data_IF_993819897031
#
_entry.id   IF_993819897031
#
_cell.length_a   1.000
_cell.length_b   1.000
_cell.length_c   1.000
_cell.angle_alpha   90.00
_cell.angle_beta   90.00
_cell.angle_gamma   90.00
#
_symmetry.space_group_name_H-M   'P 1'
#
loop_
_entity.id
_entity.type
_entity.pdbx_description
1 polymer ?
#
# COMPACT_ATOMS: atom_id res chain seq x y z
N UNK A 1 80.97 4.12 17.11
CA UNK A 1 79.64 3.42 16.97
C UNK A 1 78.74 3.74 16.03
N UNK A 2 78.87 2.74 15.28
CA UNK A 2 77.71 2.49 13.90
C UNK A 2 76.14 2.22 14.85
N UNK A 3 75.35 3.06 14.43
CA UNK A 3 74.00 2.35 15.11
C UNK A 3 73.42 2.04 13.64
N UNK A 4 72.80 0.61 13.52
CA UNK A 4 72.29 0.07 13.12
C UNK A 4 70.85 0.35 12.70
N UNK A 5 70.47 0.63 11.84
CA UNK A 5 68.64 0.47 11.14
C UNK A 5 68.29 -0.36 11.60
N UNK A 6 67.42 -0.53 12.11
CA UNK A 6 66.32 -1.99 12.01
C UNK A 6 65.49 -1.68 10.76
N UNK A 7 65.46 -2.58 10.20
CA UNK A 7 64.84 -3.04 8.84
C UNK A 7 63.37 -3.20 9.61
N UNK A 8 62.50 -2.09 9.10
CA UNK A 8 61.00 -2.32 9.14
C UNK A 8 60.73 -3.56 8.42
N UNK A 9 59.84 -4.44 9.17
CA UNK A 9 59.43 -5.66 8.87
C UNK A 9 58.79 -5.81 7.62
N UNK A 10 58.70 -7.02 6.53
CA UNK A 10 58.22 -6.45 5.07
C UNK A 10 56.60 -7.25 6.05
N UNK A 11 55.63 -6.28 5.14
CA UNK A 11 54.16 -6.52 5.73
C UNK A 11 53.88 -7.92 4.80
N UNK A 12 53.30 -9.17 5.14
CA UNK A 12 53.16 -10.13 4.68
C UNK A 12 51.73 -9.70 3.24
N UNK A 13 52.02 -9.17 2.42
CA UNK A 13 50.88 -9.48 1.37
C UNK A 13 49.86 -10.16 0.78
N UNK A 14 49.78 -11.44 1.78
CA UNK A 14 48.89 -12.54 2.10
C UNK A 14 47.93 -11.83 2.80
N UNK A 15 48.24 -11.64 4.42
CA UNK A 15 47.68 -10.82 5.34
C UNK A 15 46.88 -9.86 5.08
N UNK A 16 47.41 -8.65 4.57
CA UNK A 16 47.18 -8.23 3.92
C UNK A 16 45.43 -7.74 2.52
N UNK A 17 45.95 -9.12 2.11
CA UNK A 17 44.98 -9.45 0.84
C UNK A 17 43.70 -10.28 1.49
N UNK A 18 43.76 -11.02 3.04
CA UNK A 18 42.95 -11.63 3.69
C UNK A 18 41.55 -10.52 4.12
N UNK A 19 42.84 -9.51 4.64
CA UNK A 19 42.24 -8.68 5.69
C UNK A 19 40.79 -7.68 4.43
N UNK A 20 41.63 -7.33 3.32
CA UNK A 20 40.62 -6.52 2.44
C UNK A 20 39.71 -7.65 1.51
N UNK A 21 39.42 -8.88 1.85
CA UNK A 21 38.88 -9.79 1.00
C UNK A 21 37.58 -10.09 2.26
N UNK A 22 38.24 -9.96 3.77
CA UNK A 22 37.14 -9.99 4.86
C UNK A 22 36.74 -8.64 4.55
N UNK A 23 37.00 -7.70 4.58
CA UNK A 23 36.04 -6.65 4.18
C UNK A 23 35.41 -5.75 3.16
N UNK A 24 35.38 -6.57 2.50
CA UNK A 24 34.88 -6.53 1.32
C UNK A 24 33.54 -7.55 1.13
N UNK A 25 33.74 -8.85 2.24
CA UNK A 25 32.48 -9.88 2.00
C UNK A 25 31.83 -8.96 3.15
N UNK A 26 32.51 -8.45 4.00
CA UNK A 26 31.70 -7.48 5.57
C UNK A 26 30.68 -6.55 4.48
N UNK A 27 31.45 -5.70 3.63
CA UNK A 27 30.54 -4.82 3.35
C UNK A 27 29.42 -4.97 2.50
N UNK A 28 30.02 -6.53 1.60
CA UNK A 28 28.81 -6.89 0.46
C UNK A 28 27.46 -7.22 1.18
N UNK A 29 27.61 -8.01 2.56
CA UNK A 29 26.68 -8.57 3.24
C UNK A 29 26.19 -7.58 3.98
N UNK A 30 26.29 -6.09 4.59
CA UNK A 30 26.12 -5.62 5.33
C UNK A 30 25.00 -4.46 4.81
N UNK A 31 25.53 -4.22 3.09
CA UNK A 31 24.93 -3.30 2.11
C UNK A 31 23.83 -4.10 1.32
N UNK A 32 23.70 -5.69 1.60
CA UNK A 32 22.66 -6.06 1.13
C UNK A 32 20.99 -6.01 1.81
N UNK A 33 21.10 -5.66 3.08
CA UNK A 33 20.35 -5.60 4.48
C UNK A 33 19.42 -4.46 3.99
N UNK A 34 18.64 -3.81 2.45
CA UNK A 34 18.15 -2.65 2.48
C UNK A 34 17.01 -4.01 1.56
N UNK A 35 16.25 -4.40 2.31
CA UNK A 35 14.56 -4.63 1.53
C UNK A 35 13.41 -4.00 2.55
N UNK A 36 13.64 -3.00 1.18
CA UNK A 36 12.04 -1.91 2.15
C UNK A 36 11.10 -3.04 1.85
N UNK A 37 10.83 -3.76 3.05
CA UNK A 37 9.45 -4.39 3.11
C UNK A 37 8.57 -3.63 3.82
N UNK A 38 8.45 -2.58 3.31
CA UNK A 38 7.19 -1.56 4.15
C UNK A 38 5.99 -1.55 3.10
N UNK A 39 5.12 -1.09 3.07
CA UNK A 39 3.83 -0.64 2.04
C UNK A 39 4.65 0.99 1.83
N UNK A 40 4.51 1.36 0.56
CA UNK A 40 4.69 3.26 0.27
C UNK A 40 3.53 3.41 0.58
N UNK A 41 2.94 4.31 1.39
CA UNK A 41 1.97 5.19 2.03
C UNK A 41 2.36 6.89 1.88
N UNK A 42 1.46 7.60 0.62
CA UNK A 42 1.68 8.76 0.62
C UNK A 42 0.95 9.50 1.38
N UNK A 43 1.12 9.86 2.74
CA UNK A 43 0.21 10.49 4.04
C UNK A 43 -0.76 11.64 2.94
N UNK A 44 -1.53 11.96 3.13
CA UNK A 44 -2.51 13.12 2.75
C UNK A 44 -1.76 14.30 3.26
N UNK A 45 -1.68 15.13 2.62
CA UNK A 45 -1.07 16.73 2.84
C UNK A 45 -1.76 17.26 4.09
N UNK A 46 -1.43 17.79 5.25
CA UNK A 46 -1.62 18.02 6.26
C UNK A 46 -2.50 19.39 5.77
N UNK A 47 -4.07 18.95 6.51
CA UNK A 47 -5.14 20.19 6.49
C UNK A 47 -5.05 20.83 7.79
N UNK A 48 -5.40 21.86 8.02
CA UNK A 48 -5.60 23.03 8.88
C UNK A 48 -7.06 22.32 9.48
N UNK A 49 -7.70 21.79 11.10
CA UNK A 49 -8.69 21.95 10.95
C UNK A 49 -9.46 23.44 10.92
N UNK A 50 -9.26 24.26 10.70
CA UNK A 50 -10.20 25.37 10.23
C UNK A 50 -10.53 25.41 8.94
N UNK A 51 -10.18 24.45 7.84
CA UNK A 51 -10.61 23.81 6.62
C UNK A 51 -11.46 23.25 6.36
N UNK A 52 -11.41 22.28 6.95
CA UNK A 52 -12.16 21.10 7.17
C UNK A 52 -13.91 21.16 7.21
N UNK A 53 -14.71 22.93 7.54
CA UNK A 53 -15.83 23.04 7.04
C UNK A 53 -16.14 22.90 5.53
N UNK A 54 -15.94 22.87 4.91
CA UNK A 54 -16.44 22.27 3.76
C UNK A 54 -16.87 21.11 3.54
N UNK A 55 -18.15 21.09 4.04
CA UNK A 55 -18.93 19.71 4.07
C UNK A 55 -18.78 19.11 2.08
N UNK A 56 -17.67 18.44 2.36
CA UNK A 56 -17.91 17.81 0.72
C UNK A 56 -19.43 17.01 1.15
N UNK A 57 -20.40 16.80 0.45
CA UNK A 57 -21.49 16.37 0.63
C UNK A 57 -21.01 14.87 0.48
N UNK A 58 -20.00 13.79 0.81
CA UNK A 58 -20.30 12.61 0.82
C UNK A 58 -21.08 11.89 0.32
N UNK A 59 -21.42 11.74 -1.20
CA UNK A 59 -22.82 10.98 -1.08
C UNK A 59 -22.22 9.95 -0.28
N UNK A 60 -23.26 9.12 1.42
CA UNK A 60 -22.96 8.24 1.56
C UNK A 60 -23.48 6.83 1.06
N UNK A 61 -23.44 6.60 -0.41
CA UNK A 61 -23.45 6.08 -0.96
C UNK A 61 -21.86 5.36 -1.80
N UNK A 62 -21.66 6.54 -2.19
CA UNK A 62 -20.18 6.00 -2.52
C UNK A 62 -18.81 6.29 -0.66
N UNK A 63 -18.85 5.62 -0.16
CA UNK A 63 -18.26 5.06 0.95
C UNK A 63 -18.62 4.19 1.34
N UNK A 64 -17.33 3.00 1.41
CA UNK A 64 -17.53 1.32 1.57
C UNK A 64 -16.95 1.41 2.90
N UNK A 65 -17.80 1.80 4.15
CA UNK A 65 -17.06 1.50 5.57
C UNK A 65 -16.42 0.18 6.00
N UNK A 66 -15.53 0.10 6.35
CA UNK A 66 -14.63 -0.99 6.47
C UNK A 66 -14.12 -1.23 8.52
N UNK A 67 -14.50 -1.55 9.46
CA UNK A 67 -14.41 -1.09 10.64
C UNK A 67 -13.96 -2.44 10.95
N UNK A 68 -12.54 -2.51 11.78
CA UNK A 68 -11.87 -3.84 12.44
C UNK A 68 -12.23 -3.54 13.65
N UNK A 69 -12.70 -4.44 14.92
CA UNK A 69 -12.88 -4.27 15.75
C UNK A 69 -11.77 -5.30 17.02
N UNK A 70 -11.37 -4.71 17.94
CA UNK A 70 -10.46 -4.80 19.06
C UNK A 70 -9.86 -6.49 18.86
N UNK A 71 -11.18 -7.55 18.80
CA UNK A 71 -11.37 -8.68 18.91
C UNK A 71 -10.62 -9.35 17.23
N UNK A 72 -10.76 -8.76 16.11
CA UNK A 72 -10.66 -9.03 15.35
C UNK A 72 -11.40 -9.15 13.83
N UNK A 73 -12.67 -8.97 14.15
CA UNK A 73 -13.85 -9.09 13.63
C UNK A 73 -13.85 -7.72 12.79
N UNK A 74 -14.27 -7.86 11.21
CA UNK A 74 -13.97 -6.86 10.52
C UNK A 74 -16.07 -6.92 10.33
N UNK A 75 -15.93 -5.55 9.94
CA UNK A 75 -17.06 -5.34 9.65
C UNK A 75 -17.46 -4.39 8.12
N UNK A 76 -17.89 -4.75 7.15
CA UNK A 76 -17.95 -4.34 5.91
C UNK A 76 -19.06 -3.57 5.36
N UNK A 77 -19.68 -2.57 5.55
CA UNK A 77 -21.27 -2.17 5.82
C UNK A 77 -21.90 -2.82 6.77
N UNK A 78 -22.84 -4.02 6.27
CA UNK A 78 -23.58 -4.71 7.45
C UNK A 78 -23.34 -5.97 7.67
N UNK A 79 -22.12 -6.15 7.23
CA UNK A 79 -21.71 -8.09 6.81
C UNK A 79 -20.57 -8.12 7.70
N UNK A 80 -20.10 -9.12 8.70
CA UNK A 80 -19.25 -8.99 9.37
C UNK A 80 -18.51 -10.64 8.21
N UNK A 81 -16.88 -10.05 8.61
CA UNK A 81 -15.72 -10.98 8.12
C UNK A 81 -14.52 -11.22 9.33
N UNK A 82 -14.29 -12.54 9.18
CA UNK A 82 -12.86 -13.03 9.52
C UNK A 82 -11.37 -13.03 9.41
N UNK A 83 -10.96 -13.73 10.07
CA UNK A 83 -9.25 -13.09 9.89
C UNK A 83 -9.45 -14.76 8.29
N UNK A 84 -10.08 -15.51 8.68
CA UNK A 84 -10.40 -16.54 7.50
C UNK A 84 -11.51 -16.16 6.13
N UNK A 85 -12.00 -15.06 5.95
CA UNK A 85 -12.35 -14.06 4.73
C UNK A 85 -11.12 -13.34 4.05
N UNK A 86 -9.69 -13.04 4.78
CA UNK A 86 -8.66 -12.69 4.35
C UNK A 86 -8.02 -13.02 3.46
N UNK A 87 -8.38 -14.95 3.65
CA UNK A 87 -7.09 -15.75 2.82
C UNK A 87 -7.87 -15.53 1.53
N UNK A 88 -7.23 -15.57 0.43
CA UNK A 88 -7.23 -15.75 -1.03
C UNK A 88 -7.23 -17.24 -1.61
N UNK A 89 -8.22 -17.21 -1.80
CA UNK A 89 -8.95 -18.43 -2.52
C UNK A 89 -8.46 -18.13 -4.19
N UNK A 90 -7.69 -18.23 -5.16
CA UNK A 90 -7.13 -17.94 -5.88
C UNK A 90 -6.75 -16.72 -6.18
N UNK A 91 -6.85 -15.35 -7.23
CA UNK A 91 -7.06 -14.41 -6.89
C UNK A 91 -7.47 -12.95 -5.80
N UNK A 92 -8.93 -13.27 -5.27
CA UNK A 92 -9.26 -12.51 -4.83
C UNK A 92 -9.56 -13.34 -3.25
N UNK A 93 -9.95 -12.51 -1.83
CA UNK A 93 -10.39 -13.02 -0.69
C UNK A 93 -11.92 -12.66 -0.68
N UNK A 94 -12.55 -12.81 0.17
CA UNK A 94 -13.63 -12.74 0.11
C UNK A 94 -13.88 -10.77 0.67
N UNK A 95 -12.86 -10.41 1.77
CA UNK A 95 -13.22 -9.28 1.69
C UNK A 95 -12.30 -8.02 0.16
N UNK A 96 -11.19 -8.55 -0.41
CA UNK A 96 -10.75 -8.03 -2.11
C UNK A 96 -12.20 -8.17 -2.82
N UNK A 97 -12.69 -9.30 -3.04
CA UNK A 97 -13.68 -9.38 -3.61
C UNK A 97 -15.21 -8.62 -3.91
N UNK A 98 -15.67 -8.04 -2.48
CA UNK A 98 -16.67 -7.38 -2.18
C UNK A 98 -16.18 -5.90 -2.18
N UNK A 99 -14.79 -5.54 -2.24
CA UNK A 99 -14.09 -4.12 -2.11
C UNK A 99 -13.77 -3.53 -3.75
N UNK A 100 -14.22 -4.99 -4.30
CA UNK A 100 -13.58 -4.79 -6.03
C UNK A 100 -15.18 -4.66 -6.81
N UNK A 101 -16.09 -5.29 -5.89
CA UNK A 101 -17.48 -5.27 -6.35
C UNK A 101 -17.95 -3.99 -6.16
N UNK A 102 -17.31 -3.47 -5.32
CA UNK A 102 -18.25 -1.82 -4.93
C UNK A 102 -17.31 -1.02 -5.52
N UNK A 103 -16.14 -1.17 -6.00
CA UNK A 103 -15.67 -0.16 -6.83
C UNK A 103 -16.13 -0.28 -8.46
N UNK A 104 -16.53 -1.49 -8.96
CA UNK A 104 -16.54 -2.02 -10.32
C UNK A 104 -18.30 -1.73 -10.54
N UNK A 105 -19.38 -2.23 -9.43
CA UNK A 105 -20.43 -2.04 -10.23
C UNK A 105 -20.84 -0.52 -9.52
N UNK A 106 -21.71 0.16 -11.07
CA UNK A 106 -21.83 1.47 -11.37
C UNK A 106 -23.55 1.89 -9.93
N UNK A 107 -24.22 0.88 -9.49
CA UNK A 107 -25.35 0.74 -8.71
C UNK A 107 -24.42 0.83 -6.95
N UNK A 108 -23.26 0.84 -6.78
CA UNK A 108 -22.81 0.61 -5.40
C UNK A 108 -21.72 1.95 -5.16
N UNK A 109 -21.05 2.33 -6.38
CA UNK A 109 -20.24 3.78 -6.13
C UNK A 109 -20.65 4.25 -8.03
N UNK A 110 -20.21 5.84 -7.35
CA UNK A 110 -20.52 6.66 -8.44
C UNK A 110 -19.51 6.83 -9.42
N UNK A 111 -19.57 6.51 -10.42
CA UNK A 111 -18.88 7.13 -11.83
C UNK A 111 -18.61 7.95 -12.02
N UNK A 112 -17.23 8.59 -12.86
CA UNK A 112 -16.73 9.98 -13.12
C UNK A 112 -16.10 9.39 -14.51
N UNK A 113 -16.65 10.12 -15.79
CA UNK A 113 -15.99 10.33 -17.13
C UNK A 113 -14.68 10.46 -16.93
N UNK A 114 -13.61 10.15 -17.12
CA UNK A 114 -12.24 10.77 -16.92
C UNK A 114 -11.34 10.18 -18.12
N UNK A 115 -11.08 11.01 -18.65
CA UNK A 115 -9.72 11.19 -19.56
C UNK A 115 -8.42 10.36 -19.90
N UNK A 116 -7.97 9.06 -20.22
CA UNK A 116 -7.26 8.18 -20.07
C UNK A 116 -6.90 8.44 -21.69
N UNK A 117 -5.45 8.56 -21.93
CA UNK A 117 -4.94 8.98 -22.88
C UNK A 117 -5.98 9.51 -24.47
N UNK A 118 -6.57 10.19 -24.60
CA UNK A 118 -7.55 10.50 -25.02
C UNK A 118 -8.62 10.43 -25.33
N UNK A 119 -9.18 9.12 -24.83
CA UNK A 119 -10.25 8.40 -24.69
C UNK A 119 -11.16 8.73 -23.04
N UNK A 120 -12.42 8.42 -23.03
CA UNK A 120 -13.23 8.67 -21.77
C UNK A 120 -13.48 7.87 -21.53
N UNK A 121 -13.62 7.17 -19.42
CA UNK A 121 -13.34 5.91 -19.52
C UNK A 121 -14.14 6.68 -18.01
N UNK A 122 -15.24 5.43 -17.77
CA UNK A 122 -16.07 5.33 -16.92
C UNK A 122 -15.18 5.11 -15.28
N UNK A 123 -14.67 5.88 -14.43
CA UNK A 123 -14.20 5.39 -13.02
C UNK A 123 -14.69 5.54 -12.36
N UNK A 124 -14.28 5.09 -11.42
CA UNK A 124 -15.14 4.48 -9.70
C UNK A 124 -14.56 6.12 -9.28
N UNK A 125 -15.21 6.50 -7.94
CA UNK A 125 -14.89 7.68 -6.97
C UNK A 125 -15.41 7.19 -5.94
N UNK A 126 -15.25 5.97 -5.77
CA UNK A 126 -15.70 5.04 -4.64
C UNK A 126 -14.89 5.74 -3.72
N UNK A 127 -14.99 5.72 -2.09
CA UNK A 127 -13.87 5.89 -1.10
C UNK A 127 -14.08 4.61 -0.12
N UNK A 128 -12.93 3.73 0.20
CA UNK A 128 -13.03 2.75 1.63
C UNK A 128 -12.58 3.44 2.66
N UNK A 129 -13.71 3.41 3.64
CA UNK A 129 -13.06 4.50 4.76
C UNK A 129 -12.72 3.28 5.91
N UNK A 130 -11.32 3.03 5.99
CA UNK A 130 -10.72 2.14 7.21
C UNK A 130 -10.52 2.96 8.92
N UNK A 131 -12.14 1.74 9.33
CA UNK A 131 -11.60 2.22 10.78
C UNK A 131 -10.98 1.04 11.65
N UNK A 132 -9.80 1.47 12.40
CA UNK A 132 -9.28 0.50 13.01
C UNK A 132 -9.70 0.87 14.97
N UNK A 133 -10.07 -0.11 15.50
CA UNK A 133 -9.98 0.08 17.21
C UNK A 133 -8.52 0.00 17.84
N UNK A 134 -7.81 1.14 18.89
CA UNK A 134 -6.41 1.11 19.14
C UNK A 134 -5.64 -0.05 19.72
N UNK A 135 -6.67 -1.67 19.90
CA UNK A 135 -6.82 -2.35 20.59
C UNK A 135 -6.42 -3.33 19.61
N UNK A 136 -6.52 -2.92 17.97
CA UNK A 136 -6.63 -4.00 17.00
C UNK A 136 -4.98 -4.29 16.88
N UNK A 137 -4.74 -5.98 17.07
CA UNK A 137 -4.15 -6.52 16.65
C UNK A 137 -3.36 -6.35 14.94
N UNK A 138 -2.10 -5.48 15.66
CA UNK A 138 -1.77 -5.17 14.32
C UNK A 138 -1.26 -5.61 13.29
N UNK A 139 -1.30 -7.10 13.24
CA UNK A 139 -1.21 -8.05 11.95
C UNK A 139 -2.89 -8.48 11.24
N UNK A 140 -3.69 -8.01 11.94
CA UNK A 140 -4.74 -7.88 11.40
C UNK A 140 -5.02 -6.86 10.71
N UNK A 141 -4.91 -5.39 11.13
CA UNK A 141 -4.98 -4.17 10.27
C UNK A 141 -4.25 -4.05 9.12
N UNK A 142 -2.97 -5.02 8.97
CA UNK A 142 -2.07 -5.29 7.74
C UNK A 142 -2.40 -6.13 6.70
N UNK A 143 -3.36 -6.70 6.92
CA UNK A 143 -3.76 -7.83 6.36
C UNK A 143 -5.15 -7.42 6.00
N UNK A 144 -5.73 -6.58 6.38
CA UNK A 144 -7.30 -6.09 6.16
C UNK A 144 -6.86 -4.71 4.90
N UNK A 145 -5.38 -3.92 5.40
CA UNK A 145 -4.74 -2.72 4.15
C UNK A 145 -4.21 -3.99 3.21
N UNK A 146 -3.87 -5.05 3.75
CA UNK A 146 -3.03 -5.43 2.06
C UNK A 146 -4.48 -5.69 1.29
N UNK A 147 -5.59 -6.44 1.48
CA UNK A 147 -6.09 -6.88 0.69
C UNK A 147 -7.35 -5.77 0.20
N UNK A 148 -7.56 -4.56 1.18
CA UNK A 148 -8.02 -3.44 0.77
C UNK A 148 -7.29 -2.59 -0.92
N UNK A 149 -5.96 -2.57 -1.01
CA UNK A 149 -4.94 -2.49 -1.37
C UNK A 149 -5.14 -3.41 -2.92
N UNK A 150 -5.07 -4.55 -2.71
CA UNK A 150 -5.34 -5.63 -3.61
C UNK A 150 -6.29 -5.19 -4.58
N UNK A 151 -7.59 -5.24 -3.59
CA UNK A 151 -8.82 -4.99 -4.97
C UNK A 151 -8.55 -3.72 -5.44
N UNK A 152 -8.08 -2.48 -5.37
CA UNK A 152 -7.70 -1.41 -5.93
C UNK A 152 -6.89 -1.65 -6.78
N UNK A 153 -5.74 -2.39 -6.85
CA UNK A 153 -4.85 -2.97 -7.98
C UNK A 153 -5.67 -3.90 -8.70
N UNK A 154 -6.30 -4.83 -8.49
CA UNK A 154 -7.08 -5.40 -9.41
C UNK A 154 -8.26 -4.46 -10.57
N UNK A 155 -8.96 -3.68 -9.36
CA UNK A 155 -9.37 -2.42 -10.50
C UNK A 155 -8.77 -1.96 -11.81
N UNK A 156 -7.50 -1.48 -11.28
CA UNK A 156 -6.46 -0.94 -11.92
C UNK A 156 -5.88 -1.52 -13.17
N UNK A 157 -6.25 -3.10 -13.17
CA UNK A 157 -5.62 -4.27 -13.83
C UNK A 157 -7.07 -3.92 -14.81
N UNK A 158 -8.18 -4.47 -14.26
CA UNK A 158 -9.43 -3.68 -15.68
C UNK A 158 -9.23 -2.88 -16.40
N UNK A 159 -9.23 -1.70 -15.77
CA UNK A 159 -8.82 -0.76 -16.54
C UNK A 159 -7.85 -0.52 -17.64
N UNK A 160 -6.88 -1.20 -17.40
CA UNK A 160 -5.50 -1.28 -18.51
C UNK A 160 -5.94 -1.82 -19.24
N UNK A 161 -6.77 -2.93 -18.82
CA UNK A 161 -6.93 -3.96 -19.77
C UNK A 161 -8.18 -3.48 -20.78
N UNK A 162 -8.89 -2.78 -20.50
CA UNK A 162 -10.12 -1.66 -21.11
C UNK A 162 -9.43 -0.66 -22.21
N UNK A 163 -8.50 -0.07 -21.55
CA UNK A 163 -7.69 1.21 -22.20
C UNK A 163 -6.63 0.84 -23.19
N UNK A 164 -5.74 -0.41 -22.63
CA UNK A 164 -4.11 -0.61 -23.26
C UNK A 164 -4.04 -1.99 -23.86
N UNK A 165 -5.82 -2.60 -23.25
CA UNK A 165 -5.64 -4.06 -23.99
C UNK A 165 -4.39 -5.20 -23.40
N UNK A 166 -3.85 -4.75 -22.20
CA UNK A 166 -2.37 -5.53 -21.55
C UNK A 166 -2.94 -5.40 -20.14
N UNK A 167 -2.56 -6.22 -19.47
CA UNK A 167 -1.94 -6.51 -18.01
C UNK A 167 -1.36 -5.19 -17.04
N UNK A 168 -2.11 -4.32 -16.26
CA UNK A 168 -1.27 -3.43 -15.47
C UNK A 168 0.64 -3.21 -15.02
N UNK A 169 0.59 -4.34 -15.13
CA UNK A 169 2.57 -4.92 -14.76
C UNK A 169 2.69 -4.89 -16.27
N UNK A 170 2.13 -5.02 -17.34
CA UNK A 170 2.90 -5.18 -18.77
C UNK A 170 3.04 -3.81 -19.16
N UNK A 171 2.26 -2.74 -18.29
CA UNK A 171 2.35 -1.29 -18.74
C UNK A 171 3.90 -0.80 -18.86
N UNK A 172 4.24 0.15 -19.88
CA UNK A 172 5.23 1.27 -19.23
C UNK A 172 4.62 1.94 -18.34
N UNK A 173 5.67 2.74 -18.24
CA UNK A 173 5.31 3.47 -16.98
C UNK A 173 4.78 4.78 -17.23
N UNK A 174 4.43 5.18 -18.27
CA UNK A 174 3.62 6.19 -18.94
C UNK A 174 2.37 5.75 -18.80
N UNK A 175 2.03 4.85 -19.17
CA UNK A 175 0.79 4.32 -19.15
C UNK A 175 -0.04 3.88 -18.37
N UNK A 176 1.07 3.26 -16.86
CA UNK A 176 1.32 2.99 -15.23
C UNK A 176 0.53 4.21 -14.84
N UNK A 177 1.43 5.31 -15.00
CA UNK A 177 1.17 6.73 -14.67
C UNK A 177 -0.15 7.09 -14.84
N UNK A 178 -0.74 6.97 -16.22
CA UNK A 178 -2.00 7.34 -16.03
C UNK A 178 -2.83 6.70 -16.08
N UNK A 179 -3.09 5.34 -15.57
CA UNK A 179 -3.97 4.53 -14.74
C UNK A 179 -4.16 5.05 -13.40
N UNK A 180 -2.88 5.50 -12.88
CA UNK A 180 -2.74 5.79 -11.65
C UNK A 180 -3.31 6.85 -11.43
N UNK A 181 -3.01 7.92 -12.08
CA UNK A 181 -4.04 9.21 -12.02
C UNK A 181 -5.21 9.13 -11.87
N UNK A 182 -5.66 8.79 -12.95
CA UNK A 182 -6.72 7.97 -13.39
C UNK A 182 -8.06 7.15 -11.83
N UNK A 183 -7.30 6.29 -11.85
CA UNK A 183 -7.52 5.29 -10.46
C UNK A 183 -6.63 5.63 -9.49
N UNK A 184 -7.35 6.66 -9.06
CA UNK A 184 -6.76 6.61 -7.22
C UNK A 184 -7.14 5.71 -6.13
N UNK A 185 -5.71 5.15 -5.23
CA UNK A 185 -6.85 4.84 -4.35
C UNK A 185 -7.12 5.36 -3.30
N UNK A 186 -8.47 5.25 -3.26
CA UNK A 186 -9.03 6.60 -2.19
C UNK A 186 -9.56 5.49 -0.66
N UNK A 187 -8.42 5.40 0.00
CA UNK A 187 -8.50 4.65 1.16
C UNK A 187 -8.11 5.72 2.18
N UNK A 188 -8.98 6.17 2.80
CA UNK A 188 -9.35 6.82 3.89
C UNK A 188 -9.48 6.24 5.51
N UNK A 189 -8.16 7.11 6.13
CA UNK A 189 -8.58 6.11 8.15
C UNK A 189 -9.02 7.31 8.57
N UNK A 190 -10.55 6.66 9.06
CA UNK A 190 -10.97 7.07 9.97
C UNK A 190 -10.31 7.20 11.66
N UNK A 191 -10.03 7.98 12.26
CA UNK A 191 -9.95 8.16 13.63
C UNK A 191 -10.59 7.60 14.28
N UNK A 192 -10.30 6.61 15.31
CA UNK A 192 -11.00 5.39 16.31
C UNK A 192 -11.81 6.38 17.21
N UNK A 193 -12.99 5.64 17.59
CA UNK A 193 -13.61 6.53 18.76
C UNK A 193 -13.57 6.98 19.88
N UNK A 194 -12.19 7.96 19.91
CA UNK A 194 -12.18 7.65 21.81
C UNK A 194 -13.56 7.44 22.52
N UNK A 195 -13.94 6.56 23.16
CA UNK A 195 -14.62 6.67 23.61
C UNK A 195 -14.11 6.82 24.87
N UNK A 196 -13.23 6.98 25.64
CA UNK A 196 -12.99 7.22 27.23
C UNK A 196 -13.14 8.45 27.76
N UNK A 197 -13.61 9.45 26.54
CA UNK A 197 -14.10 10.98 27.49
C UNK A 197 -15.58 10.53 28.16
N UNK A 198 -15.34 10.26 28.89
CA UNK A 198 -16.54 10.69 29.85
C UNK A 198 -16.28 10.84 31.42
#
# INVERSE_FOLDING_TARGET
>A
MARTKKKAGDINSSSMADIAFLLLIFFLVTTTMDVDTGMKRTLPPWIDPTEQQNDVDVNERNVLKVNVSRGGAIMVGTEEYTSRDLNRHGVHSRLSQEVYNFLTHADRSNKKATEIDGMTYDVSEGLVSLKADDETKYKVYLQVQDELTHAFSLYRDDIAREVYGKAYDELTELEAQNIRKAVRMQISEAEPNDQTKK
#
